data_IF_765059788878
#
_entry.id   IF_765059788878
#
_cell.length_a   1.000
_cell.length_b   1.000
_cell.length_c   1.000
_cell.angle_alpha   90.00
_cell.angle_beta   90.00
_cell.angle_gamma   90.00
#
_symmetry.space_group_name_H-M   'P 1'
#
loop_
_entity.id
_entity.type
_entity.pdbx_description
1 polymer ?
#
# COMPACT_ATOMS: atom_id res chain seq x y z
N UNK A 1 -2.42 5.15 -3.69
CA UNK A 1 -1.02 5.53 -3.29
C UNK A 1 -1.16 7.22 -3.48
N UNK A 2 -0.86 7.36 -4.40
CA UNK A 2 -0.33 9.29 -4.52
C UNK A 2 -1.71 10.18 -3.91
N UNK A 3 -2.94 9.63 -4.56
CA UNK A 3 -4.11 10.07 -3.92
C UNK A 3 -3.68 10.28 -1.89
N UNK A 4 -3.37 9.07 -1.32
CA UNK A 4 -3.31 9.76 0.47
C UNK A 4 -1.96 10.58 0.35
N UNK A 5 -0.93 10.13 0.09
CA UNK A 5 0.06 10.84 0.02
C UNK A 5 0.00 12.49 0.12
N UNK A 6 -0.71 12.78 -1.36
CA UNK A 6 -1.00 14.13 -1.37
C UNK A 6 -2.28 14.74 -0.50
N UNK A 7 -3.14 13.69 -0.23
CA UNK A 7 -4.11 14.49 1.15
C UNK A 7 -3.11 14.64 2.22
N UNK A 8 -2.23 13.80 2.81
CA UNK A 8 -1.65 13.96 3.55
C UNK A 8 -0.31 15.25 3.84
N UNK A 9 0.33 15.34 2.41
CA UNK A 9 1.33 16.40 2.32
C UNK A 9 0.47 17.89 2.51
N UNK A 10 -0.87 17.77 2.15
CA UNK A 10 -1.96 18.66 2.10
C UNK A 10 -1.97 18.98 3.53
N UNK A 11 -2.09 17.68 4.58
CA UNK A 11 -2.87 18.40 5.93
C UNK A 11 -1.55 19.03 7.07
N UNK A 12 -0.12 18.63 6.39
CA UNK A 12 0.85 18.96 6.54
C UNK A 12 0.91 20.35 6.67
N UNK A 13 0.72 20.88 5.47
CA UNK A 13 1.06 21.95 4.87
C UNK A 13 -0.21 22.84 5.43
N UNK A 14 -0.95 22.72 5.55
CA UNK A 14 -2.60 23.13 6.19
C UNK A 14 -1.92 23.37 8.29
N UNK A 15 -1.23 22.90 8.49
CA UNK A 15 -1.11 22.89 9.61
C UNK A 15 -1.89 21.94 10.89
N UNK A 16 -2.65 21.16 10.29
CA UNK A 16 -3.86 19.71 10.19
C UNK A 16 -3.23 18.76 11.06
N UNK A 17 -2.07 18.57 10.22
CA UNK A 17 -0.92 17.80 10.95
C UNK A 17 0.47 17.80 11.26
N UNK A 18 1.40 17.12 11.94
CA UNK A 18 2.64 17.50 12.22
C UNK A 18 3.55 16.73 12.00
N UNK A 19 4.70 17.09 11.49
CA UNK A 19 5.75 16.14 11.32
C UNK A 19 6.42 15.80 12.78
N UNK A 20 6.85 14.75 12.75
CA UNK A 20 7.80 14.40 14.18
C UNK A 20 9.17 15.71 13.67
N UNK A 21 10.20 15.15 14.49
CA UNK A 21 11.41 16.24 15.00
C UNK A 21 12.24 15.95 13.70
N UNK A 22 12.79 16.53 13.34
CA UNK A 22 13.71 16.05 12.23
C UNK A 22 15.13 14.83 12.75
N UNK A 23 15.16 15.17 13.63
CA UNK A 23 16.28 13.84 14.29
C UNK A 23 15.18 12.22 14.62
N UNK A 24 14.01 12.84 15.06
CA UNK A 24 12.68 11.60 14.93
C UNK A 24 13.09 10.92 13.23
N UNK A 25 12.84 11.87 11.97
CA UNK A 25 12.80 11.33 10.78
C UNK A 25 13.72 10.71 10.57
N UNK A 26 15.00 11.25 10.38
CA UNK A 26 16.56 10.78 10.13
C UNK A 26 16.59 9.01 11.42
N UNK A 27 16.12 9.44 12.50
CA UNK A 27 16.65 7.54 12.83
C UNK A 27 15.27 6.80 12.15
N UNK A 28 14.06 6.99 11.93
CA UNK A 28 12.99 6.28 11.14
C UNK A 28 13.78 6.14 9.67
N UNK A 29 14.43 6.93 9.19
CA UNK A 29 15.36 6.20 7.84
C UNK A 29 16.33 5.38 8.09
N UNK A 30 17.08 5.60 9.06
CA UNK A 30 17.96 4.86 9.53
C UNK A 30 18.05 3.70 9.95
N UNK A 31 16.54 3.41 10.61
CA UNK A 31 16.26 2.11 10.81
C UNK A 31 15.39 1.52 9.67
N UNK A 32 15.22 2.05 8.51
CA UNK A 32 14.97 1.42 7.13
C UNK A 32 15.63 0.96 6.41
N UNK A 33 16.95 1.61 6.47
CA UNK A 33 18.45 1.29 5.81
C UNK A 33 18.92 0.24 5.97
N UNK A 34 18.90 0.14 7.65
CA UNK A 34 19.91 -0.67 8.27
C UNK A 34 19.07 -2.21 8.41
N UNK A 35 17.87 -2.29 8.51
CA UNK A 35 16.29 -3.48 8.11
C UNK A 35 17.27 -4.04 6.44
N UNK A 36 16.81 -3.25 5.52
CA UNK A 36 17.37 -3.23 4.20
C UNK A 36 18.41 -4.07 3.73
N UNK A 37 19.81 -3.11 4.82
CA UNK A 37 20.83 -3.85 5.18
C UNK A 37 20.91 -5.33 5.61
N UNK A 38 20.46 -5.60 6.41
CA UNK A 38 19.59 -6.88 6.96
C UNK A 38 19.36 -7.95 6.62
N UNK A 39 18.70 -7.75 5.12
CA UNK A 39 17.70 -8.18 4.12
C UNK A 39 18.20 -8.61 3.01
N UNK A 40 19.95 -7.91 2.95
CA UNK A 40 20.19 -7.49 1.86
C UNK A 40 19.83 -6.93 0.56
N UNK A 41 18.91 -6.15 0.79
CA UNK A 41 18.35 -5.62 -0.09
C UNK A 41 19.25 -4.29 -1.07
N UNK A 42 19.28 -4.47 -2.25
CA UNK A 42 20.24 -3.04 -3.18
C UNK A 42 19.26 -1.98 -2.95
N UNK A 43 20.82 -0.80 -2.33
CA UNK A 43 20.01 0.28 -2.25
C UNK A 43 18.95 0.93 -3.72
N UNK A 44 18.92 0.69 -5.16
CA UNK A 44 18.34 1.04 -5.49
C UNK A 44 16.63 0.44 -5.71
N UNK A 45 16.16 -0.44 -5.34
CA UNK A 45 15.19 -1.14 -4.20
C UNK A 45 14.78 -0.03 -3.14
N UNK A 46 15.23 0.95 -2.76
CA UNK A 46 15.03 1.27 -2.10
C UNK A 46 13.23 1.69 -1.61
N UNK A 47 12.80 2.02 -2.65
CA UNK A 47 11.34 2.44 -2.75
C UNK A 47 9.92 1.46 -3.43
N UNK A 48 10.89 0.13 -3.91
CA UNK A 48 10.05 -1.12 -4.10
C UNK A 48 9.53 -1.43 -2.84
N UNK A 49 7.84 -1.27 -2.92
CA UNK A 49 6.93 -1.74 -1.14
C UNK A 49 6.51 -2.75 -2.18
N UNK A 50 7.62 -3.81 -1.90
CA UNK A 50 7.18 -4.99 -2.03
C UNK A 50 7.76 -5.87 -1.12
N UNK A 51 6.72 -7.20 -0.60
CA UNK A 51 5.26 -7.57 -0.77
C UNK A 51 4.38 -6.87 -1.01
N UNK A 52 3.52 -7.23 -1.40
CA UNK A 52 2.13 -6.53 -1.59
C UNK A 52 1.47 -6.26 -0.25
N UNK A 53 1.74 -7.44 0.63
CA UNK A 53 2.07 -6.76 2.37
C UNK A 53 2.12 -5.49 2.73
N UNK A 54 3.28 -5.25 2.15
CA UNK A 54 3.89 -3.76 3.05
C UNK A 54 3.02 -2.72 2.08
N UNK A 55 2.97 -2.63 0.63
CA UNK A 55 2.12 -1.93 0.51
C UNK A 55 0.72 -1.22 1.09
N UNK A 56 -0.19 -2.34 1.36
CA UNK A 56 -1.39 -2.11 2.53
C UNK A 56 -1.07 -1.82 3.28
N UNK A 57 0.23 -2.49 4.64
CA UNK A 57 0.67 -1.78 5.55
C UNK A 57 0.62 -0.22 5.68
N UNK A 58 1.90 0.34 4.20
CA UNK A 58 1.62 1.90 4.11
C UNK A 58 0.66 2.28 3.47
N UNK A 59 -0.59 2.21 2.93
CA UNK A 59 -1.56 2.48 2.27
C UNK A 59 -2.65 2.78 3.36
N UNK A 60 -2.64 1.66 4.78
CA UNK A 60 -3.50 1.76 6.03
C UNK A 60 -3.01 2.67 6.27
N UNK A 61 -1.35 2.64 7.15
CA UNK A 61 -0.63 4.00 7.64
C UNK A 61 -0.98 5.38 7.30
N UNK A 62 -1.27 5.50 5.99
CA UNK A 62 -1.41 6.91 5.14
C UNK A 62 -3.10 7.45 5.43
N UNK A 63 -3.56 6.28 5.46
CA UNK A 63 -4.93 6.46 5.63
C UNK A 63 -5.52 7.03 6.80
N UNK A 64 -4.95 6.78 7.93
CA UNK A 64 -5.14 6.68 9.28
C UNK A 64 -4.52 8.30 9.26
N UNK A 65 -3.46 8.69 8.55
CA UNK A 65 -3.07 9.83 9.12
C UNK A 65 -3.85 10.93 8.17
N UNK A 66 -5.22 10.93 7.44
CA UNK A 66 -5.90 11.47 6.90
C UNK A 66 -7.04 11.25 7.21
N UNK A 67 -7.63 10.58 7.84
CA UNK A 67 -8.66 10.25 9.11
C UNK A 67 -9.69 9.36 8.08
N UNK A 68 -9.31 8.67 6.87
CA UNK A 68 -10.02 7.51 6.35
C UNK A 68 -9.96 6.05 6.61
N UNK A 69 -11.22 5.27 6.24
CA UNK A 69 -10.59 3.92 6.65
C UNK A 69 -9.38 3.21 6.00
N UNK A 70 -9.41 2.08 6.34
CA UNK A 70 -8.05 1.20 6.10
C UNK A 70 -8.50 1.40 4.53
N UNK A 71 -7.65 0.41 3.81
CA UNK A 71 -7.98 0.04 2.31
C UNK A 71 -8.82 -0.98 2.57
N UNK A 72 -10.35 -1.40 1.82
CA UNK A 72 -11.17 -2.20 1.63
C UNK A 72 -10.56 -3.33 1.69
N UNK A 73 -10.31 -4.62 2.92
CA UNK A 73 -10.06 -5.99 2.69
C UNK A 73 -9.68 -7.12 1.49
N UNK A 74 -11.58 -6.31 0.55
CA UNK A 74 -11.58 -7.47 -0.36
C UNK A 74 -10.64 -6.90 -1.55
N UNK A 75 -10.27 -5.36 -1.87
CA UNK A 75 -9.71 -4.90 -2.83
C UNK A 75 -7.98 -5.39 -2.33
N UNK A 76 -7.81 -5.78 -1.24
CA UNK A 76 -6.49 -6.40 -0.71
C UNK A 76 -6.32 -7.76 -1.69
N UNK A 77 -7.43 -8.52 -1.28
CA UNK A 77 -7.46 -10.03 -1.90
C UNK A 77 -7.68 -9.84 -3.77
N UNK A 78 -8.68 -8.74 -4.39
CA UNK A 78 -7.97 -8.80 -5.28
C UNK A 78 -6.75 -8.28 -6.00
N UNK A 79 -5.74 -7.51 -4.99
CA UNK A 79 -4.88 -6.76 -5.76
C UNK A 79 -3.93 -7.90 -5.73
N UNK A 80 -3.32 -8.80 -4.41
CA UNK A 80 -2.77 -10.23 -4.10
C UNK A 80 -3.34 -10.77 -5.25
N UNK A 81 -4.03 -11.22 -5.72
CA UNK A 81 -4.34 -12.24 -6.96
C UNK A 81 -3.83 -11.83 -7.99
N UNK A 82 -4.16 -10.30 -8.48
CA UNK A 82 -4.00 -9.73 -9.83
C UNK A 82 -2.20 -9.63 -9.77
N UNK A 83 -1.31 -9.59 -8.55
CA UNK A 83 -0.18 -9.33 -8.16
C UNK A 83 0.46 -10.53 -8.49
N UNK A 84 -0.26 -12.24 -7.49
CA UNK A 84 0.19 -13.25 -7.90
C UNK A 84 0.04 -13.99 -9.25
N UNK A 85 -0.96 -13.38 -10.18
CA UNK A 85 -0.78 -13.88 -11.82
C UNK A 85 -0.03 -13.05 -12.20
N UNK A 86 0.15 -11.57 -12.28
CA UNK A 86 1.22 -10.66 -12.93
C UNK A 86 2.70 -11.41 -12.68
N UNK A 87 2.85 -11.96 -11.96
CA UNK A 87 4.13 -12.70 -11.04
C UNK A 87 4.51 -13.91 -11.64
N UNK A 88 3.05 -14.55 -12.15
CA UNK A 88 3.39 -15.29 -12.61
C UNK A 88 4.19 -16.52 -13.52
N UNK A 89 4.99 -17.01 -13.66
CA UNK A 89 5.87 -17.44 -15.03
C UNK A 89 5.13 -17.61 -16.06
N UNK A 90 4.26 -17.97 -16.10
CA UNK A 90 3.02 -18.35 -17.56
C UNK A 90 2.63 -17.01 -18.13
N UNK A 91 2.01 -16.24 -17.16
CA UNK A 91 1.45 -14.64 -17.80
C UNK A 91 0.48 -14.73 -18.54
N UNK A 92 -0.70 -16.33 -18.54
CA UNK A 92 -1.32 -16.44 -19.41
C UNK A 92 -2.61 -15.71 -18.30
N UNK A 93 -2.12 -15.97 -17.23
CA UNK A 93 -3.48 -16.09 -16.48
C UNK A 93 -4.17 -14.71 -15.92
N UNK A 94 -3.84 -13.90 -16.75
CA UNK A 94 -4.24 -12.35 -16.62
C UNK A 94 -5.35 -12.20 -17.87
N UNK A 95 -5.28 -12.99 -18.91
CA UNK A 95 -6.87 -12.78 -19.43
C UNK A 95 -7.51 -13.67 -19.60
N UNK A 96 -7.35 -14.79 -18.17
CA UNK A 96 -8.44 -15.73 -18.30
C UNK A 96 -8.97 -15.48 -16.91
N UNK A 97 -8.40 -14.28 -15.87
CA UNK A 97 -8.50 -14.05 -14.85
C UNK A 97 -10.36 -13.04 -15.04
N UNK A 98 -11.27 -14.14 -14.17
CA UNK A 98 -12.15 -13.58 -13.86
C UNK A 98 -12.53 -12.69 -12.98
N UNK A 99 -12.46 -11.16 -12.92
CA UNK A 99 -12.41 -10.11 -12.31
C UNK A 99 -14.00 -10.30 -11.93
N UNK A 100 -14.77 -10.23 -12.40
CA UNK A 100 -16.11 -10.32 -12.26
C UNK A 100 -16.63 -10.88 -11.11
N UNK A 101 -16.15 -12.24 -10.96
CA UNK A 101 -16.29 -12.87 -9.21
C UNK A 101 -16.25 -11.95 -8.32
N UNK A 102 -15.26 -11.40 -8.49
CA UNK A 102 -14.90 -10.25 -7.03
C UNK A 102 -16.10 -8.97 -7.03
N UNK A 103 -16.67 -8.73 -8.05
CA UNK A 103 -17.99 -7.99 -8.18
C UNK A 103 -19.37 -8.26 -8.09
N UNK A 104 -19.58 -9.77 -7.99
CA UNK A 104 -20.77 -10.22 -8.10
C UNK A 104 -21.28 -11.25 -6.65
N UNK A 105 -19.98 -11.17 -6.05
CA UNK A 105 -20.19 -11.68 -4.38
C UNK A 105 -20.39 -10.68 -3.47
N UNK A 106 -20.14 -9.10 -4.03
CA UNK A 106 -20.20 -7.74 -3.62
C UNK A 106 -21.52 -7.47 -3.41
N UNK A 107 -21.85 -7.71 -4.49
CA UNK A 107 -23.60 -6.98 -4.99
C UNK A 107 -24.82 -7.64 -3.89
N UNK A 108 -24.46 -8.54 -2.86
CA UNK A 108 -24.99 -8.72 -1.91
C UNK A 108 -25.41 -7.74 -0.81
N UNK A 109 -24.58 -6.57 -0.28
CA UNK A 109 -24.55 -5.44 0.67
C UNK A 109 -24.48 -4.26 0.36
N UNK A 110 -24.78 -4.05 -0.66
CA UNK A 110 -25.53 -2.70 -1.14
C UNK A 110 -27.19 -2.55 -1.34
N UNK A 111 -28.09 -3.41 -0.83
CA UNK A 111 -29.69 -2.94 -0.66
C UNK A 111 -29.58 -2.60 0.96
N UNK A 112 -29.58 -1.01 1.58
CA UNK A 112 -29.97 -0.09 2.05
C UNK A 112 -31.35 0.00 1.68
#
# INVERSE_FOLDING_TARGET
MAELQSKWVARLLSGKAVLPSESEMLADVEVHYRNMKERQTPKHNTHLILPVDDQFEYLDWLAAQVELPPVDGRLKEISEEFFSILMSPQRVGLREWDVDSFIRDGSRQFNV
#
